data_IF_900685548494
#
_entry.id   IF_900685548494
#
_cell.length_a   1.000
_cell.length_b   1.000
_cell.length_c   1.000
_cell.angle_alpha   90.00
_cell.angle_beta   90.00
_cell.angle_gamma   90.00
#
_symmetry.space_group_name_H-M   'P 1'
#
loop_
_entity.id
_entity.type
_entity.pdbx_description
1 polymer ?
#
# COMPACT_ATOMS: atom_id res chain seq x y z
N UNK A 1 19.36 6.30 14.15
CA UNK A 1 18.21 5.26 13.74
C UNK A 1 16.98 6.05 12.98
N UNK A 2 16.97 6.36 11.85
CA UNK A 2 15.51 7.22 10.91
C UNK A 2 14.53 6.79 11.12
N UNK A 3 13.74 7.58 11.52
CA UNK A 3 11.80 7.14 12.30
C UNK A 3 11.61 5.85 10.87
N UNK A 4 10.74 4.98 11.89
CA UNK A 4 10.13 4.35 10.91
C UNK A 4 9.35 4.71 9.82
N UNK A 5 8.13 5.88 10.34
CA UNK A 5 7.49 6.41 9.24
C UNK A 5 7.76 7.57 8.62
N UNK A 6 9.23 7.52 8.39
CA UNK A 6 10.17 8.63 7.48
C UNK A 6 10.29 8.08 6.04
N UNK A 7 11.07 6.35 6.91
CA UNK A 7 11.26 5.62 5.68
C UNK A 7 9.93 5.29 5.06
N UNK A 8 8.88 4.83 5.59
CA UNK A 8 7.80 4.60 4.92
C UNK A 8 7.38 5.53 4.02
N UNK A 9 7.12 6.79 4.30
CA UNK A 9 7.14 8.00 3.19
C UNK A 9 8.32 7.62 2.40
N UNK A 10 9.36 7.92 2.33
CA UNK A 10 10.20 7.46 1.67
C UNK A 10 9.99 6.51 0.64
N UNK A 11 9.59 5.06 0.75
CA UNK A 11 9.17 4.16 0.35
C UNK A 11 7.99 4.47 -0.69
N UNK A 12 7.13 4.86 0.07
CA UNK A 12 6.10 5.35 -0.43
C UNK A 12 6.21 6.94 -1.69
N UNK A 13 6.70 7.33 -1.52
CA UNK A 13 7.35 8.34 -2.46
C UNK A 13 7.98 7.91 -3.45
N UNK A 14 8.93 6.94 -3.46
CA UNK A 14 9.87 6.08 -4.81
C UNK A 14 8.55 5.60 -6.08
N UNK A 15 7.73 4.66 -5.02
CA UNK A 15 6.34 3.67 -5.72
C UNK A 15 5.88 4.65 -6.35
N UNK A 16 5.16 6.16 -5.94
CA UNK A 16 4.57 6.56 -6.79
C UNK A 16 5.44 7.50 -7.63
N UNK A 17 6.54 7.47 -7.53
CA UNK A 17 7.25 8.16 -9.06
C UNK A 17 7.47 6.53 -10.01
N UNK A 18 8.38 5.90 -9.33
CA UNK A 18 7.65 4.37 -10.90
C UNK A 18 6.86 4.33 -11.20
N UNK A 19 5.79 4.24 -10.11
CA UNK A 19 4.13 4.07 -11.45
C UNK A 19 4.44 5.10 -12.30
N UNK A 20 4.13 6.22 -11.79
CA UNK A 20 3.95 7.86 -12.74
C UNK A 20 4.54 7.69 -13.57
N UNK A 21 6.10 7.25 -13.84
CA UNK A 21 7.05 6.94 -14.69
C UNK A 21 7.19 6.42 -15.93
N UNK A 22 6.61 4.97 -15.79
CA UNK A 22 6.34 3.39 -16.23
C UNK A 22 5.49 4.05 -16.91
N UNK A 23 4.01 4.46 -16.09
CA UNK A 23 2.64 5.11 -17.35
C UNK A 23 3.06 6.05 -18.19
N UNK A 24 4.15 7.15 -17.86
CA UNK A 24 4.04 8.05 -18.83
C UNK A 24 3.38 9.20 -18.53
N UNK A 25 3.19 9.48 -17.18
CA UNK A 25 2.27 10.20 -16.32
C UNK A 25 3.13 11.50 -16.08
N UNK A 26 2.65 12.93 -16.62
CA UNK A 26 3.17 13.89 -15.93
C UNK A 26 2.90 14.29 -14.86
N UNK A 27 3.46 15.62 -13.84
CA UNK A 27 3.01 15.58 -12.27
C UNK A 27 2.02 16.59 -12.45
N UNK A 28 1.74 17.13 -14.09
CA UNK A 28 0.49 18.33 -14.10
C UNK A 28 -0.95 17.07 -14.47
N UNK A 29 -0.87 15.96 -14.82
CA UNK A 29 -1.46 15.02 -14.92
C UNK A 29 -2.49 14.96 -13.65
N UNK A 30 -1.96 15.34 -12.65
CA UNK A 30 -2.73 14.72 -11.21
C UNK A 30 -3.03 16.29 -10.65
N UNK A 31 -2.96 17.46 -12.06
CA UNK A 31 -3.55 18.72 -11.39
C UNK A 31 -5.28 18.74 -11.02
N UNK A 32 -5.57 17.95 -11.31
CA UNK A 32 -7.40 17.86 -11.79
C UNK A 32 -7.99 17.19 -10.13
N UNK A 33 -6.81 16.33 -9.59
CA UNK A 33 -7.91 15.68 -8.93
C UNK A 33 -6.92 16.42 -7.06
N UNK A 34 -6.19 16.76 -7.05
CA UNK A 34 -4.82 17.13 -5.69
C UNK A 34 -3.90 18.97 -7.03
N UNK A 35 -3.89 19.64 -5.96
CA UNK A 35 -3.07 20.33 -6.39
C UNK A 35 -1.76 19.64 -6.64
N UNK A 36 -1.22 20.37 -8.20
CA UNK A 36 0.27 20.30 -8.47
C UNK A 36 1.12 19.88 -7.26
N UNK A 37 1.48 21.21 -6.50
CA UNK A 37 2.55 21.36 -5.68
C UNK A 37 1.91 20.02 -4.56
N UNK A 38 1.14 19.13 -4.05
CA UNK A 38 0.72 18.21 -3.21
C UNK A 38 1.22 17.03 -4.19
N UNK A 39 1.06 16.40 -5.34
CA UNK A 39 2.26 15.26 -6.00
C UNK A 39 3.84 15.39 -5.69
N UNK A 40 4.04 16.94 -5.89
CA UNK A 40 5.27 17.14 -5.60
C UNK A 40 6.09 16.53 -4.40
N UNK A 41 5.10 17.21 -3.30
CA UNK A 41 5.75 16.71 -1.96
C UNK A 41 5.70 15.45 -1.57
N UNK A 42 4.56 14.61 -1.80
CA UNK A 42 4.73 13.55 -1.94
C UNK A 42 5.84 12.72 -2.24
N UNK A 43 5.86 12.98 -3.54
CA UNK A 43 7.30 12.54 -4.49
C UNK A 43 8.64 12.70 -3.94
N UNK A 44 8.62 13.64 -2.79
CA UNK A 44 9.52 14.12 -2.04
C UNK A 44 9.86 13.64 -0.18
N UNK A 45 8.57 12.69 -0.26
CA UNK A 45 8.51 12.21 1.29
C UNK A 45 7.97 13.22 2.09
N UNK A 46 7.97 14.24 1.64
CA UNK A 46 7.18 15.65 2.79
C UNK A 46 6.03 15.45 3.11
N UNK A 47 5.36 14.53 2.80
CA UNK A 47 3.70 14.11 3.40
C UNK A 47 3.52 13.01 3.41
N UNK A 48 2.28 12.46 4.12
CA UNK A 48 2.10 11.48 3.92
C UNK A 48 0.32 11.08 3.28
N UNK A 49 0.36 10.60 2.20
CA UNK A 49 -1.02 10.52 1.90
C UNK A 49 -1.98 9.78 3.14
N UNK A 50 -3.30 10.31 2.56
CA UNK A 50 -4.35 9.61 3.35
C UNK A 50 -4.62 8.35 2.16
N UNK A 51 -5.90 7.32 2.86
CA UNK A 51 -5.98 5.91 2.38
C UNK A 51 -6.84 6.76 0.65
N UNK A 52 -7.74 7.78 1.02
CA UNK A 52 -8.57 8.30 -0.03
C UNK A 52 -8.11 8.37 -1.12
N UNK A 53 -6.55 9.67 -0.78
CA UNK A 53 -5.63 9.89 -2.01
C UNK A 53 -4.35 8.60 -2.42
N UNK A 54 -4.54 7.45 -1.68
CA UNK A 54 -3.83 6.70 -2.34
C UNK A 54 -4.82 6.00 -3.46
N UNK A 55 -6.05 5.68 -3.60
CA UNK A 55 -6.89 5.54 -4.40
C UNK A 55 -7.18 6.43 -5.43
N UNK A 56 -7.15 7.75 -4.93
CA UNK A 56 -7.22 8.77 -6.11
C UNK A 56 -6.00 8.70 -6.88
N UNK A 57 -4.44 8.71 -6.24
CA UNK A 57 -3.80 8.53 -7.36
C UNK A 57 -3.24 7.26 -7.81
N UNK A 58 -3.78 5.86 -7.57
CA UNK A 58 -3.78 4.52 -7.92
C UNK A 58 -5.03 4.81 -9.84
N UNK A 59 -6.22 5.31 -9.41
CA UNK A 59 -6.81 5.77 -10.44
C UNK A 59 -6.71 6.37 -11.48
N UNK A 60 -5.86 7.41 -11.02
CA UNK A 60 -5.02 8.40 -12.26
C UNK A 60 -3.99 7.46 -13.32
N UNK A 61 -3.27 6.80 -11.99
CA UNK A 61 -2.06 6.09 -12.74
C UNK A 61 -2.84 4.81 -13.47
N UNK A 62 -4.33 4.28 -13.54
CA UNK A 62 -5.00 3.52 -13.84
C UNK A 62 -4.36 1.74 -13.43
N UNK A 63 -3.86 1.78 -11.98
CA UNK A 63 -3.86 0.70 -11.09
C UNK A 63 -4.44 0.59 -10.08
N UNK A 64 -4.32 -0.68 -9.24
CA UNK A 64 -5.44 -0.31 -8.17
C UNK A 64 -4.77 -0.04 -6.98
N UNK A 65 -5.13 0.16 -6.09
CA UNK A 65 -4.32 0.78 -5.26
C UNK A 65 -2.80 0.08 -4.24
N UNK A 66 -3.39 -1.37 -3.93
CA UNK A 66 -2.57 -2.29 -3.20
C UNK A 66 -1.32 -2.43 -4.28
N UNK A 67 -1.62 -2.33 -5.47
CA UNK A 67 0.36 -2.25 -6.76
C UNK A 67 0.90 -1.23 -6.41
N UNK A 68 0.39 -0.16 -5.81
CA UNK A 68 1.27 1.04 -5.31
C UNK A 68 1.79 0.54 -3.82
N UNK A 69 0.97 -0.06 -2.84
CA UNK A 69 0.96 -0.53 -2.06
C UNK A 69 2.17 -1.65 -1.85
N UNK A 70 1.83 -2.59 -2.71
CA UNK A 70 3.12 -3.81 -2.87
C UNK A 70 4.32 -3.19 -3.19
N UNK A 71 4.62 -2.24 -3.99
CA UNK A 71 5.64 -1.60 -4.53
C UNK A 71 6.37 -0.80 -3.46
N UNK A 72 5.28 0.03 -2.77
CA UNK A 72 5.92 0.37 -1.37
C UNK A 72 6.64 -0.22 -0.72
N UNK A 73 5.83 -1.14 -0.20
CA UNK A 73 6.75 -2.39 1.20
C UNK A 73 8.01 -2.99 0.56
N UNK A 74 8.05 -2.94 -1.37
CA UNK A 74 9.13 -3.48 -1.58
C UNK A 74 10.27 -2.84 -1.87
N UNK A 75 10.15 -1.28 -1.70
CA UNK A 75 10.97 -0.29 -1.87
C UNK A 75 11.05 0.15 -0.14
N UNK A 76 10.08 -0.79 1.14
CA UNK A 76 10.56 -0.62 2.32
C UNK A 76 11.56 -1.57 2.47
N UNK A 77 11.79 -2.62 2.25
CA UNK A 77 12.56 -4.19 2.48
C UNK A 77 14.09 -3.55 1.82
N UNK A 78 14.56 -2.81 3.35
CA UNK A 78 16.08 -2.81 3.02
C UNK A 78 17.34 -4.08 3.01
N UNK A 79 17.11 -5.04 3.38
CA UNK A 79 17.57 -6.37 2.82
C UNK A 79 18.08 -6.52 1.64
N UNK A 80 19.25 -7.41 2.03
CA UNK A 80 20.13 -7.70 0.63
C UNK A 80 19.03 -8.66 -0.41
N UNK A 81 18.27 -8.96 -0.02
CA UNK A 81 17.50 -10.00 -0.83
C UNK A 81 15.92 -9.59 -0.44
N UNK A 82 15.44 -8.14 -1.29
CA UNK A 82 14.24 -7.84 -0.70
C UNK A 82 12.84 -8.91 -0.85
N UNK A 83 12.08 -9.09 -0.54
CA UNK A 83 10.54 -9.99 -1.41
C UNK A 83 10.46 -9.25 -2.33
N UNK A 84 10.18 -10.76 -3.37
CA UNK A 84 9.31 -10.45 -4.66
C UNK A 84 8.20 -9.62 -4.36
N UNK A 85 7.76 -9.39 -5.02
CA UNK A 85 6.03 -9.26 -5.20
C UNK A 85 5.24 -10.09 -4.79
N UNK A 86 5.40 -11.89 -5.33
CA UNK A 86 4.41 -12.23 -5.57
C UNK A 86 4.72 -13.38 -4.39
N UNK A 87 5.85 -13.24 -3.19
CA UNK A 87 5.88 -13.92 -1.94
C UNK A 87 5.45 -12.57 -1.50
N UNK A 88 5.31 -11.54 -1.42
CA UNK A 88 4.40 -10.71 -0.50
C UNK A 88 2.91 -10.70 -0.51
N UNK A 89 2.77 -10.90 -2.05
CA UNK A 89 1.14 -11.15 -2.06
C UNK A 89 0.65 -12.64 -1.53
N UNK A 90 1.47 -13.36 -1.27
CA UNK A 90 1.28 -14.64 -1.07
C UNK A 90 1.17 -14.74 0.10
N UNK A 91 2.27 -14.04 0.98
CA UNK A 91 1.85 -13.65 2.39
C UNK A 91 0.41 -12.73 2.88
N UNK A 92 -0.18 -12.11 2.15
CA UNK A 92 -1.02 -11.39 2.33
C UNK A 92 -2.32 -12.00 1.87
N UNK A 93 -2.62 -12.48 1.07
CA UNK A 93 -2.90 -13.82 0.77
C UNK A 93 -3.24 -15.15 2.08
N UNK A 94 -2.33 -15.52 2.28
CA UNK A 94 -2.45 -16.41 3.65
C UNK A 94 -2.97 -15.29 4.77
N UNK A 95 -2.36 -14.68 4.86
CA UNK A 95 -2.86 -14.01 6.27
C UNK A 95 -4.60 -13.27 5.94
N UNK A 96 -4.65 -12.77 4.53
CA UNK A 96 -6.10 -12.85 4.43
C UNK A 96 -7.13 -14.19 4.90
N UNK A 97 -6.81 -15.36 4.54
CA UNK A 97 -7.41 -16.49 4.80
C UNK A 97 -7.82 -17.11 6.40
N UNK A 98 -6.45 -16.64 6.97
CA UNK A 98 -6.62 -16.77 8.50
C UNK A 98 -7.18 -16.15 9.12
N UNK A 99 -7.66 -14.46 8.50
CA UNK A 99 -8.62 -14.09 9.07
C UNK A 99 -10.12 -14.06 8.48
N UNK A 100 -10.42 -14.71 7.56
CA UNK A 100 -11.37 -15.22 6.89
C UNK A 100 -12.14 -16.51 7.66
N UNK A 101 -11.22 -17.62 8.04
CA UNK A 101 -11.73 -19.04 8.49
C UNK A 101 -11.74 -18.69 10.32
N UNK A 102 -11.96 -17.13 10.91
CA UNK A 102 -12.43 -16.78 12.40
C UNK A 102 -13.99 -17.68 12.18
N UNK A 103 -13.68 -18.83 13.07
CA UNK A 103 -14.90 -19.64 13.67
C UNK A 103 -16.28 -18.89 14.19
N UNK A 104 -16.99 -18.52 13.94
CA UNK A 104 -18.23 -18.09 15.19
C UNK A 104 -18.25 -18.20 16.00
N UNK A 105 -18.40 -17.57 16.73
CA UNK A 105 -18.53 -17.66 18.80
C UNK A 105 -19.66 -18.56 19.19
N UNK A 106 -20.60 -18.61 17.96
CA UNK A 106 -21.94 -19.55 18.40
C UNK A 106 -22.06 -21.24 18.45
N UNK A 107 -20.80 -21.85 18.45
CA UNK A 107 -20.90 -22.82 18.58
C UNK A 107 -19.94 -23.77 20.28
N UNK A 108 -20.83 -22.57 21.08
CA UNK A 108 -20.43 -23.23 22.39
C UNK A 108 -21.72 -23.62 22.77
N UNK A 109 -22.57 -24.41 22.16
CA UNK A 109 -23.82 -24.81 22.99
C UNK A 109 -23.86 -25.74 24.25
N UNK A 110 -23.46 -25.13 25.33
CA UNK A 110 -23.70 -25.93 27.04
C UNK A 110 -25.23 -26.58 27.05
N UNK A 111 -25.18 -27.65 27.65
CA UNK A 111 -26.63 -28.22 27.84
C UNK A 111 -26.52 -29.50 26.94
N UNK A 112 -26.82 -30.83 27.17
CA UNK A 112 -27.86 -31.07 28.65
C UNK A 112 -27.16 -32.71 28.37
N UNK A 113 -26.85 -33.05 30.47
CA UNK A 113 -26.74 -34.35 30.22
C UNK A 113 -28.40 -34.85 30.63
N UNK A 114 -28.64 -35.59 30.10
CA UNK A 114 -30.05 -36.92 30.44
C UNK A 114 -30.01 -38.27 29.64
#
# INVERSE_FOLDING_TARGET
MANHSEQLRKAFARALKTVRKERGITQEDFALVSSRTYLSTLERALKSPTLEKIDALAGIMKVHPLTLMTLCYRHMDQSSTPASAEELLKRVQDELRELEEVPSPASTNTKKPS
#
